data_IF_325212743582
#
_entry.id   IF_325212743582
#
_cell.length_a   1.000
_cell.length_b   1.000
_cell.length_c   1.000
_cell.angle_alpha   90.00
_cell.angle_beta   90.00
_cell.angle_gamma   90.00
#
_symmetry.space_group_name_H-M   'P 1'
#
loop_
_entity.id
_entity.type
_entity.pdbx_description
1 polymer ?
#
# COMPACT_ATOMS: atom_id res chain seq x y z
N UNK A 1 14.00 -20.32 6.79
CA UNK A 1 13.10 -19.22 6.59
C UNK A 1 11.64 -19.14 7.59
N UNK A 2 11.00 -18.69 7.95
CA UNK A 2 9.65 -18.56 8.51
C UNK A 2 9.01 -18.19 7.71
N UNK A 3 7.50 -18.91 7.56
CA UNK A 3 6.81 -18.44 7.17
C UNK A 3 5.90 -17.00 6.90
N UNK A 4 5.74 -16.24 5.76
CA UNK A 4 5.17 -15.09 6.31
C UNK A 4 4.19 -15.11 6.92
N UNK A 5 3.86 -14.15 8.10
CA UNK A 5 2.87 -13.85 8.83
C UNK A 5 2.28 -13.19 7.74
N UNK A 6 0.67 -13.55 7.50
CA UNK A 6 -0.24 -13.45 6.44
C UNK A 6 -1.46 -13.03 7.14
N UNK A 7 -2.29 -11.72 7.30
CA UNK A 7 -3.37 -11.78 7.35
C UNK A 7 -4.56 -11.77 6.05
N UNK A 8 -5.71 -12.56 6.38
CA UNK A 8 -6.78 -12.84 5.38
C UNK A 8 -7.96 -12.46 5.58
N UNK A 9 -8.18 -11.97 4.15
CA UNK A 9 -9.68 -11.60 4.67
C UNK A 9 -10.44 -11.79 3.36
N UNK A 10 -11.74 -12.44 3.52
CA UNK A 10 -12.73 -12.96 2.28
C UNK A 10 -13.77 -11.27 2.28
N UNK A 11 -13.46 -10.93 0.63
CA UNK A 11 -14.29 -9.57 0.52
C UNK A 11 -15.66 -11.15 -0.84
N UNK A 12 -17.27 -10.18 -0.15
CA UNK A 12 -17.87 -10.49 -0.79
C UNK A 12 -18.87 -9.26 -1.15
N UNK A 13 -19.64 -9.30 -2.50
CA UNK A 13 -20.76 -8.31 -2.63
C UNK A 13 -21.82 -8.94 -2.27
N UNK A 14 -22.68 -8.04 -1.51
CA UNK A 14 -23.87 -8.82 -1.13
C UNK A 14 -24.93 -9.11 -2.71
N UNK A 15 -26.02 -9.27 -2.19
CA UNK A 15 -27.05 -9.77 -4.10
C UNK A 15 -27.73 -8.04 -3.58
N UNK A 16 -28.38 -8.14 -5.20
CA UNK A 16 -29.17 -7.07 -5.74
C UNK A 16 -30.23 -6.06 -4.55
N UNK A 17 -30.73 -6.81 -3.67
CA UNK A 17 -31.52 -5.90 -2.84
C UNK A 17 -30.89 -5.54 -1.69
N UNK A 18 -29.57 -6.03 -1.36
CA UNK A 18 -28.70 -5.36 -0.45
C UNK A 18 -27.89 -4.01 -1.11
N UNK A 19 -28.33 -2.91 -1.87
CA UNK A 19 -27.69 -1.91 -2.38
C UNK A 19 -25.93 -1.94 -2.84
N UNK A 20 -25.99 -3.05 -3.77
CA UNK A 20 -24.55 -3.46 -4.02
C UNK A 20 -23.57 -3.22 -3.25
N UNK A 21 -23.91 -3.50 -2.45
CA UNK A 21 -22.22 -3.21 -0.66
C UNK A 21 -21.64 -4.48 -0.77
N UNK A 22 -20.84 -4.05 -0.43
CA UNK A 22 -19.11 -5.15 -0.59
C UNK A 22 -18.76 -5.43 0.73
N UNK A 23 -18.90 -6.99 1.20
CA UNK A 23 -18.70 -6.97 3.14
C UNK A 23 -16.97 -7.58 2.98
N UNK A 24 -16.26 -6.78 4.06
CA UNK A 24 -15.01 -7.79 3.93
C UNK A 24 -15.38 -8.16 5.39
N UNK A 25 -14.80 -9.50 5.40
CA UNK A 25 -15.00 -10.28 6.67
C UNK A 25 -13.03 -10.96 7.34
N UNK A 26 -12.83 -11.26 8.16
CA UNK A 26 -11.93 -11.61 8.39
C UNK A 26 -11.53 -13.17 8.11
N UNK A 27 -10.52 -13.73 7.74
CA UNK A 27 -11.18 -15.54 7.67
C UNK A 27 -10.88 -16.27 8.81
N UNK A 28 -10.65 -15.60 10.15
CA UNK A 28 -10.50 -16.23 11.37
C UNK A 28 -12.09 -15.55 11.93
N UNK A 29 -12.86 -15.13 11.57
CA UNK A 29 -14.32 -15.01 11.69
C UNK A 29 -15.38 -14.60 10.61
N UNK A 30 -15.50 -15.90 9.72
CA UNK A 30 -15.99 -15.71 8.54
C UNK A 30 -17.95 -14.91 8.45
N UNK A 31 -18.17 -14.86 9.87
CA UNK A 31 -19.52 -14.64 9.67
C UNK A 31 -19.64 -13.22 10.63
N UNK A 32 -19.00 -12.96 10.68
CA UNK A 32 -18.59 -10.74 10.84
C UNK A 32 -17.95 -10.44 10.06
N UNK A 33 -18.41 -9.51 9.73
CA UNK A 33 -18.42 -8.39 8.51
C UNK A 33 -17.39 -7.40 9.50
N UNK A 34 -15.99 -7.07 8.99
CA UNK A 34 -14.96 -6.08 10.10
C UNK A 34 -15.54 -4.73 9.09
N UNK A 35 -14.95 -4.59 7.79
CA UNK A 35 -15.87 -3.49 6.82
C UNK A 35 -16.46 -3.90 6.43
N UNK A 36 -17.56 -2.75 6.08
CA UNK A 36 -18.07 -2.90 4.54
C UNK A 36 -18.14 -1.58 3.91
N UNK A 37 -18.12 -1.39 2.45
CA UNK A 37 -18.37 -0.89 1.39
C UNK A 37 -19.50 -0.20 1.30
N UNK A 38 -19.91 0.74 1.24
CA UNK A 38 -20.91 1.46 0.45
C UNK A 38 -21.10 2.62 -0.41
N UNK A 39 -21.89 2.37 -1.57
CA UNK A 39 -21.37 3.67 -2.56
C UNK A 39 -22.66 4.88 -2.64
N UNK A 40 -22.32 5.70 -2.73
CA UNK A 40 -22.93 7.02 -3.10
C UNK A 40 -22.78 7.89 -4.01
N UNK A 41 -23.93 8.49 -4.84
CA UNK A 41 -23.69 9.29 -6.37
C UNK A 41 -23.93 10.70 -5.73
N UNK A 42 -22.54 11.29 -5.38
CA UNK A 42 -22.44 12.83 -5.47
C UNK A 42 -22.73 13.79 -6.78
N UNK A 43 -22.96 14.92 -6.83
CA UNK A 43 -23.26 15.74 -8.40
C UNK A 43 -22.18 15.22 -9.37
N UNK A 44 -21.27 15.76 -8.95
CA UNK A 44 -20.03 14.96 -10.05
C UNK A 44 -19.53 14.05 -9.81
N UNK A 45 -19.18 13.19 -8.77
CA UNK A 45 -18.20 11.75 -8.25
C UNK A 45 -19.10 10.94 -7.42
N UNK A 46 -19.00 9.63 -8.15
CA UNK A 46 -19.30 8.53 -7.28
C UNK A 46 -18.38 8.36 -5.89
N UNK A 47 -18.99 8.45 -4.54
CA UNK A 47 -18.17 8.55 -3.31
C UNK A 47 -18.69 6.89 -2.64
N UNK A 48 -17.29 6.49 -2.21
CA UNK A 48 -18.06 4.90 -1.61
C UNK A 48 -17.04 5.14 -0.44
N UNK A 49 -17.51 4.81 0.61
CA UNK A 49 -16.99 4.66 2.00
C UNK A 49 -16.51 3.34 2.59
N UNK A 50 -15.42 3.30 2.74
CA UNK A 50 -15.34 2.09 3.40
C UNK A 50 -15.14 2.45 5.21
N UNK A 51 -16.50 1.44 5.37
CA UNK A 51 -16.85 1.66 7.02
C UNK A 51 -16.26 0.66 7.57
N UNK A 52 -15.76 0.51 8.84
CA UNK A 52 -15.56 -0.45 9.67
C UNK A 52 -17.15 -0.91 10.64
N UNK A 53 -17.36 -1.79 11.03
CA UNK A 53 -18.44 -2.41 11.09
C UNK A 53 -18.97 -2.24 12.60
N UNK A 54 -18.08 -2.61 13.41
CA UNK A 54 -18.36 -2.64 15.08
C UNK A 54 -18.46 -0.58 15.21
N UNK A 55 -17.90 -0.02 14.53
CA UNK A 55 -17.88 1.39 15.50
C UNK A 55 -18.73 2.41 14.44
N UNK A 56 -19.19 1.67 13.23
CA UNK A 56 -19.83 2.63 12.20
C UNK A 56 -18.99 3.94 11.57
N UNK A 57 -17.80 4.02 11.76
CA UNK A 57 -16.95 4.66 11.37
C UNK A 57 -16.54 4.51 9.88
N UNK A 58 -16.63 5.73 9.08
CA UNK A 58 -16.09 5.52 8.05
C UNK A 58 -14.23 6.24 8.66
N UNK A 59 -13.82 4.99 7.90
CA UNK A 59 -11.78 4.73 7.75
C UNK A 59 -11.79 5.32 6.23
N UNK A 60 -11.95 5.13 5.32
CA UNK A 60 -11.86 5.99 4.24
C UNK A 60 -12.64 6.14 2.80
N UNK A 61 -12.54 6.99 1.93
CA UNK A 61 -13.52 7.40 0.98
C UNK A 61 -12.41 7.02 -0.52
N UNK A 62 -13.31 6.38 -1.59
CA UNK A 62 -12.59 6.02 -3.10
C UNK A 62 -13.36 7.25 -3.64
N UNK A 63 -13.25 8.13 -4.36
CA UNK A 63 -13.78 8.90 -5.30
C UNK A 63 -13.18 8.59 -6.38
N UNK A 64 -14.48 8.76 -7.34
CA UNK A 64 -14.42 8.82 -9.07
C UNK A 64 -15.43 9.38 -10.07
N UNK A 65 -14.61 10.23 -10.95
CA UNK A 65 -15.83 11.18 -11.62
C UNK A 65 -16.44 10.14 -12.17
N UNK A 66 -18.10 11.30 -12.29
CA UNK A 66 -19.28 10.94 -13.58
C UNK A 66 -18.66 10.83 -15.07
N UNK A 67 -17.62 11.58 -15.14
CA UNK A 67 -17.14 11.40 -16.54
C UNK A 67 -15.61 11.80 -16.13
N UNK A 68 -14.70 11.28 -17.30
CA UNK A 68 -13.56 11.10 -17.46
C UNK A 68 -12.43 10.17 -16.69
N UNK A 69 -11.64 10.37 -16.11
CA UNK A 69 -10.89 9.29 -15.56
C UNK A 69 -10.11 9.78 -14.64
N UNK A 70 -10.17 9.65 -12.87
CA UNK A 70 -9.58 9.04 -11.65
C UNK A 70 -10.29 8.66 -10.81
N UNK A 71 -9.11 7.86 -10.03
CA UNK A 71 -9.24 7.23 -8.72
C UNK A 71 -8.20 7.96 -7.39
N UNK A 72 -9.19 8.41 -6.51
CA UNK A 72 -8.00 8.99 -5.37
C UNK A 72 -8.69 8.92 -4.21
N UNK A 73 -8.20 8.75 -3.13
CA UNK A 73 -8.31 7.83 -2.10
C UNK A 73 -8.36 8.84 -0.67
N UNK A 74 -9.27 9.05 0.65
CA UNK A 74 -9.22 10.20 1.56
C UNK A 74 -9.41 9.59 2.51
N UNK A 75 -8.99 10.18 3.54
CA UNK A 75 -9.46 9.46 4.97
C UNK A 75 -10.12 10.84 5.60
N UNK A 76 -11.24 10.45 6.80
CA UNK A 76 -11.56 11.66 7.35
C UNK A 76 -10.94 12.81 8.36
N UNK A 77 -9.39 11.80 8.65
CA UNK A 77 -8.50 12.80 9.36
C UNK A 77 -7.35 13.87 8.35
N UNK A 78 -7.51 13.57 7.20
CA UNK A 78 -6.89 14.47 6.05
C UNK A 78 -7.26 15.82 5.83
N UNK A 79 -6.40 16.42 5.93
CA UNK A 79 -6.66 17.83 5.71
C UNK A 79 -7.16 18.47 4.42
N UNK A 80 -8.40 19.59 4.25
CA UNK A 80 -8.65 19.93 3.10
C UNK A 80 -8.40 19.38 1.90
N UNK A 81 -8.71 18.78 0.94
CA UNK A 81 -7.90 18.56 -0.25
C UNK A 81 -6.84 17.61 -0.57
N UNK A 82 -6.50 17.18 0.42
CA UNK A 82 -5.79 16.22 0.54
C UNK A 82 -6.22 15.21 0.15
N UNK A 83 -5.83 13.96 -0.99
CA UNK A 83 -6.18 12.71 -0.82
C UNK A 83 -4.65 11.82 -1.68
N UNK A 84 -4.88 10.84 -1.46
CA UNK A 84 -3.98 9.70 -2.53
C UNK A 84 -4.47 8.94 -3.81
N UNK A 85 -3.89 10.03 -4.98
CA UNK A 85 -4.40 9.68 -6.50
C UNK A 85 -3.99 8.37 -6.69
N UNK A 86 -4.57 7.28 -7.43
CA UNK A 86 -4.08 5.92 -8.02
C UNK A 86 -4.07 6.21 -9.34
N UNK A 87 -2.74 6.50 -10.10
CA UNK A 87 -2.40 6.76 -11.71
C UNK A 87 -2.17 5.58 -12.31
N UNK A 88 -2.60 5.61 -13.70
CA UNK A 88 -1.86 4.16 -14.43
C UNK A 88 -0.55 4.35 -14.19
N UNK A 89 0.42 3.47 -14.26
CA UNK A 89 1.57 3.19 -14.46
C UNK A 89 1.69 3.75 -16.39
N UNK A 90 2.92 4.59 -16.61
CA UNK A 90 3.21 4.90 -17.51
C UNK A 90 4.07 3.83 -18.39
N UNK A 91 3.64 3.94 -19.79
CA UNK A 91 4.63 3.04 -20.96
C UNK A 91 5.98 2.93 -20.70
N UNK A 92 6.54 3.96 -19.90
CA UNK A 92 7.87 4.22 -20.03
C UNK A 92 8.73 3.45 -18.63
N UNK A 93 7.56 2.83 -18.12
CA UNK A 93 8.27 2.50 -16.55
C UNK A 93 8.69 1.07 -16.89
N UNK A 94 9.86 0.45 -16.04
CA UNK A 94 9.99 -1.26 -15.86
C UNK A 94 8.83 -1.55 -15.19
N UNK A 95 7.98 -1.56 -14.49
CA UNK A 95 6.65 -1.87 -13.85
C UNK A 95 5.57 -1.98 -14.63
N UNK A 96 5.94 -1.43 -15.73
CA UNK A 96 3.77 -1.23 -17.24
C UNK A 96 3.84 -2.96 -16.89
N UNK A 97 2.83 -2.72 -16.58
CA UNK A 97 1.91 -3.81 -16.91
C UNK A 97 0.35 -3.07 -17.68
N UNK A 98 -0.72 -3.98 -18.40
CA UNK A 98 -1.75 -3.28 -18.26
C UNK A 98 -2.29 -3.54 -17.70
N UNK A 99 -3.37 -2.63 -17.50
CA UNK A 99 -4.53 -2.21 -16.06
C UNK A 99 -3.38 -2.30 -14.71
N UNK A 100 -1.91 -1.89 -14.86
CA UNK A 100 -1.66 -1.34 -13.30
C UNK A 100 -1.72 0.07 -13.27
N UNK A 101 -2.15 0.10 -12.03
CA UNK A 101 -1.96 1.59 -11.65
C UNK A 101 -0.71 1.67 -10.40
N UNK A 102 -0.61 2.60 -10.08
CA UNK A 102 0.44 3.14 -9.09
C UNK A 102 0.11 4.07 -8.17
N UNK A 103 0.47 4.34 -6.75
CA UNK A 103 0.43 5.53 -5.81
C UNK A 103 1.82 5.42 -5.09
N UNK A 104 1.47 6.54 -3.86
CA UNK A 104 2.61 6.98 -3.39
C UNK A 104 1.86 7.45 -1.74
N UNK A 105 2.46 6.70 -1.19
CA UNK A 105 1.67 7.09 0.38
C UNK A 105 3.15 7.41 1.44
N UNK A 106 2.60 8.50 2.70
CA UNK A 106 4.03 8.25 3.87
C UNK A 106 3.45 7.10 4.35
N UNK A 107 4.80 6.45 4.88
CA UNK A 107 4.94 5.60 5.09
C UNK A 107 6.18 5.37 6.93
N UNK A 108 5.98 5.22 7.64
CA UNK A 108 6.82 5.25 8.92
C UNK A 108 7.55 3.65 9.22
N UNK A 109 8.20 4.05 7.77
CA UNK A 109 9.26 2.55 8.25
C UNK A 109 10.22 2.45 10.12
N UNK A 110 9.51 1.55 10.32
CA UNK A 110 9.98 1.22 11.80
C UNK A 110 11.94 1.33 11.11
N UNK A 111 12.83 1.61 11.34
CA UNK A 111 14.20 0.47 11.12
C UNK A 111 14.34 0.06 12.00
N UNK A 112 14.31 -1.31 11.65
CA UNK A 112 14.58 -2.49 11.83
C UNK A 112 15.64 -2.60 12.37
N UNK A 113 15.75 -2.21 14.01
CA UNK A 113 17.11 -2.52 13.94
C UNK A 113 18.24 -3.52 13.59
N UNK A 114 19.37 -2.86 12.97
CA UNK A 114 20.28 -3.58 12.50
C UNK A 114 20.61 -4.63 13.62
N UNK A 115 21.20 -6.06 13.21
CA UNK A 115 21.66 -6.60 14.73
C UNK A 115 22.84 -6.38 14.58
N UNK A 116 23.62 -5.50 15.20
CA UNK A 116 24.63 -5.02 14.94
C UNK A 116 24.94 -6.56 16.06
N UNK A 117 26.30 -7.31 15.81
CA UNK A 117 26.53 -8.42 16.34
C UNK A 117 27.69 -8.27 17.27
N UNK A 118 27.00 -7.69 18.57
CA UNK A 118 27.29 -7.51 19.26
C UNK A 118 27.81 -8.40 20.26
N UNK A 119 28.70 -8.93 21.03
CA UNK A 119 28.95 -9.77 21.52
C UNK A 119 28.31 -9.94 23.35
N UNK A 120 27.98 -11.09 23.51
CA UNK A 120 27.01 -10.74 24.94
C UNK A 120 28.55 -10.61 26.27
N UNK A 121 28.99 -9.34 26.56
CA UNK A 121 29.54 -9.06 27.05
C UNK A 121 29.09 -9.23 28.72
N UNK A 122 28.69 -10.39 29.19
CA UNK A 122 28.41 -10.79 30.36
C UNK A 122 28.82 -10.16 31.32
N UNK A 123 28.00 -9.47 32.29
CA UNK A 123 27.72 -8.85 33.87
C UNK A 123 26.43 -8.81 34.11
N UNK A 124 25.91 -10.16 34.85
CA UNK A 124 25.28 -10.10 35.82
C UNK A 124 25.51 -9.45 36.78
N UNK A 125 24.59 -8.61 37.32
CA UNK A 125 24.46 -7.57 38.57
C UNK A 125 22.56 -8.10 39.38
N UNK A 126 22.05 -8.96 40.10
CA UNK A 126 21.26 -9.01 40.51
C UNK A 126 21.08 -7.48 41.83
N UNK A 127 20.82 -6.90 42.19
CA UNK A 127 20.61 -6.61 43.06
C UNK A 127 19.31 -6.46 43.75
N UNK A 128 18.52 -7.60 43.80
CA UNK A 128 17.29 -7.89 44.94
C UNK A 128 17.20 -6.95 46.52
N UNK A 129 16.06 -6.04 46.15
CA UNK A 129 16.19 -5.23 47.21
C UNK A 129 14.43 -5.25 47.58
N UNK A 130 14.05 -6.19 48.39
CA UNK A 130 12.66 -5.77 49.03
C UNK A 130 13.13 -4.73 50.34
N UNK A 131 12.01 -3.76 50.36
CA UNK A 131 11.57 -3.70 51.73
C UNK A 131 10.09 -2.75 51.98
N UNK A 132 9.95 -2.31 52.83
CA UNK A 132 8.32 -1.93 52.61
C UNK A 132 8.01 -0.67 53.13
N UNK A 133 6.73 0.03 53.35
CA UNK A 133 6.10 0.45 54.35
C UNK A 133 6.79 2.47 54.13
N UNK A 134 6.07 2.94 54.21
CA UNK A 134 5.29 4.30 54.58
C UNK A 134 4.18 5.18 54.25
N UNK A 135 2.89 5.05 54.57
CA UNK A 135 2.43 6.61 54.33
C UNK A 135 2.73 7.87 54.90
N UNK A 136 3.01 8.85 54.36
CA UNK A 136 3.22 10.33 55.02
C UNK A 136 1.95 11.41 54.18
N UNK A 137 1.96 12.29 54.91
CA UNK A 137 0.71 12.93 54.63
C UNK A 137 1.37 14.53 55.14
N UNK A 138 1.56 15.21 54.11
CA UNK A 138 0.90 17.11 54.62
C UNK A 138 1.77 18.06 53.57
N UNK A 139 1.67 19.33 53.89
CA UNK A 139 1.24 20.38 52.86
C UNK A 139 1.99 21.80 53.31
N UNK A 140 2.85 22.15 52.16
CA UNK A 140 3.06 23.81 51.77
C UNK A 140 3.43 24.68 53.20
N UNK A 141 3.80 26.03 52.62
CA UNK A 141 4.67 26.37 51.64
C UNK A 141 6.09 26.90 52.70
N UNK A 142 6.82 28.13 51.51
CA UNK A 142 6.59 29.19 50.49
C UNK A 142 8.21 29.51 50.12
N UNK A 143 8.25 30.18 49.13
CA UNK A 143 9.72 30.85 48.40
C UNK A 143 10.09 31.90 49.07
N UNK A 144 10.96 32.13 49.14
CA UNK A 144 11.60 33.43 47.86
C UNK A 144 13.48 33.32 47.82
N UNK A 145 13.67 33.56 46.85
CA UNK A 145 14.97 34.76 46.43
C UNK A 145 16.32 33.45 45.97
N UNK A 146 16.85 33.86 44.74
CA UNK A 146 18.23 33.18 44.42
C UNK A 146 17.89 33.69 43.23
N UNK A 147 18.11 35.29 42.42
CA UNK A 147 18.61 35.00 40.85
C UNK A 147 20.25 34.41 40.66
N UNK A 148 20.45 33.44 39.96
CA UNK A 148 21.66 33.14 39.45
C UNK A 148 21.48 33.15 37.87
N UNK A 149 21.83 34.00 36.91
CA UNK A 149 21.91 33.32 35.92
C UNK A 149 23.09 32.20 35.82
N UNK A 150 22.22 30.75 35.78
CA UNK A 150 23.14 30.14 34.82
C UNK A 150 22.93 29.48 33.39
N UNK A 151 23.95 29.58 32.58
CA UNK A 151 24.30 29.41 31.75
C UNK A 151 23.32 27.77 31.23
N UNK A 152 22.60 27.92 30.54
CA UNK A 152 22.07 26.01 29.93
C UNK A 152 23.05 25.43 29.76
N UNK A 153 23.26 24.29 30.61
CA UNK A 153 24.32 22.92 30.06
C UNK A 153 23.81 22.43 29.04
N UNK A 154 24.79 22.71 27.91
CA UNK A 154 24.66 21.98 26.35
C UNK A 154 23.82 20.75 26.95
N UNK A 155 23.08 20.30 26.53
CA UNK A 155 22.32 19.05 27.10
C UNK A 155 22.11 18.16 25.64
N UNK A 156 23.67 17.94 25.51
CA UNK A 156 23.10 17.34 24.37
C UNK A 156 22.83 15.69 25.08
N UNK A 157 21.14 15.63 25.14
CA UNK A 157 20.40 14.30 25.10
C UNK A 157 20.67 13.70 24.08
N UNK A 158 21.10 12.56 23.94
CA UNK A 158 20.88 11.69 22.18
C UNK A 158 19.93 12.06 21.87
N UNK A 159 19.01 12.76 21.13
CA UNK A 159 17.99 12.71 20.01
C UNK A 159 17.90 11.13 19.46
N UNK A 160 17.08 10.41 20.10
CA UNK A 160 16.51 9.32 20.15
C UNK A 160 15.65 9.31 18.66
N UNK A 161 16.34 9.20 17.57
CA UNK A 161 15.55 9.69 16.17
C UNK A 161 13.91 9.32 16.40
N UNK A 162 12.75 9.80 16.36
CA UNK A 162 11.61 9.57 15.99
C UNK A 162 11.47 8.96 14.55
N UNK A 163 10.40 7.91 14.32
CA UNK A 163 10.18 7.31 13.42
C UNK A 163 10.51 8.27 12.27
N UNK A 164 11.29 8.42 10.90
CA UNK A 164 11.22 9.39 10.18
C UNK A 164 10.37 9.18 8.89
N UNK A 165 9.26 9.45 8.70
CA UNK A 165 8.23 9.26 7.66
C UNK A 165 8.88 9.72 6.59
N UNK A 166 8.81 8.67 5.33
CA UNK A 166 9.01 9.00 4.11
C UNK A 166 7.89 8.15 3.37
N UNK A 167 8.71 9.08 1.90
CA UNK A 167 6.99 8.31 0.81
C UNK A 167 7.74 7.24 0.50
N UNK A 168 6.64 6.27 0.42
CA UNK A 168 7.42 4.85 -0.23
C UNK A 168 6.30 4.47 -1.48
N UNK A 169 6.64 4.47 -2.54
CA UNK A 169 5.65 3.69 -3.76
C UNK A 169 5.17 2.98 -4.22
N UNK A 170 4.25 2.49 -4.74
CA UNK A 170 3.83 0.92 -4.55
C UNK A 170 2.83 0.74 -6.06
N UNK A 171 2.72 -0.13 -6.60
CA UNK A 171 2.47 -0.33 -7.73
C UNK A 171 1.36 -1.77 -7.63
N UNK A 172 0.41 -1.49 -8.17
CA UNK A 172 -0.70 -2.81 -8.39
C UNK A 172 -1.15 -3.50 -9.84
N UNK A 173 -0.37 -4.35 -10.05
CA UNK A 173 -0.92 -4.89 -11.11
C UNK A 173 -1.90 -6.23 -11.04
N UNK A 174 -2.60 -6.73 -12.28
CA UNK A 174 -3.06 -7.64 -12.37
C UNK A 174 -2.33 -8.98 -12.39
N UNK A 175 -2.86 -10.35 -11.95
CA UNK A 175 -1.96 -11.00 -11.13
C UNK A 175 -2.43 -12.37 -12.49
N UNK A 176 -1.70 -12.28 -13.47
CA UNK A 176 -1.74 -13.42 -14.66
C UNK A 176 -1.40 -14.75 -14.18
N UNK A 177 -2.42 -15.45 -14.18
CA UNK A 177 -2.49 -16.29 -13.68
C UNK A 177 -1.95 -17.86 -14.51
N UNK A 178 -0.55 -17.18 -14.58
CA UNK A 178 0.61 -18.45 -15.12
C UNK A 178 1.44 -18.48 -13.97
N UNK A 179 0.80 -19.33 -13.14
CA UNK A 179 1.87 -20.08 -12.23
C UNK A 179 3.24 -21.02 -12.75
N UNK A 180 4.29 -20.33 -12.70
CA UNK A 180 5.50 -20.90 -13.56
C UNK A 180 6.44 -21.76 -12.12
N UNK A 181 5.55 -22.65 -11.78
CA UNK A 181 5.97 -23.46 -10.75
C UNK A 181 6.35 -24.87 -10.53
N UNK A 182 5.48 -25.59 -11.70
CA UNK A 182 5.38 -26.97 -11.74
C UNK A 182 6.31 -27.15 -12.90
N UNK A 183 6.40 -26.35 -13.70
CA UNK A 183 6.91 -26.64 -15.45
C UNK A 183 7.51 -27.54 -15.48
N UNK A 184 8.61 -28.52 -14.50
CA UNK A 184 9.74 -29.05 -14.18
C UNK A 184 9.50 -31.04 -14.86
N UNK A 185 7.64 -31.10 -14.51
CA UNK A 185 7.21 -32.13 -14.09
C UNK A 185 5.72 -32.09 -15.14
N UNK A 186 5.56 -31.72 -15.75
CA UNK A 186 3.90 -31.69 -16.62
C UNK A 186 4.38 -31.89 -18.14
N UNK A 187 4.00 -33.13 -18.19
CA UNK A 187 3.58 -34.37 -19.02
C UNK A 187 2.45 -33.69 -20.11
N UNK A 188 3.20 -33.84 -21.17
CA UNK A 188 2.55 -33.62 -22.81
C UNK A 188 1.84 -33.37 -22.82
N UNK A 189 0.70 -34.76 -22.43
CA UNK A 189 -0.71 -34.82 -22.43
C UNK A 189 -1.78 -33.61 -21.38
N UNK A 190 -1.02 -33.16 -20.44
CA UNK A 190 -1.34 -31.27 -19.10
C UNK A 190 -1.32 -30.62 -20.51
N UNK A 191 -0.62 -30.38 -20.93
CA UNK A 191 0.14 -29.00 -22.54
C UNK A 191 -1.40 -28.97 -23.85
N UNK A 192 -2.33 -30.45 -24.02
CA UNK A 192 -3.47 -30.24 -24.65
C UNK A 192 -4.47 -30.26 -23.82
N UNK A 193 -4.65 -30.36 -22.61
CA UNK A 193 -6.26 -30.09 -21.75
C UNK A 193 -5.92 -28.68 -21.48
N UNK A 194 -4.64 -27.90 -21.43
CA UNK A 194 -4.55 -26.47 -21.10
C UNK A 194 -5.38 -25.40 -21.99
N UNK A 195 -5.07 -25.97 -23.65
CA UNK A 195 -5.20 -24.94 -24.56
C UNK A 195 -7.41 -25.34 -24.68
N UNK A 196 -7.11 -26.63 -24.78
CA UNK A 196 -9.28 -26.33 -24.82
C UNK A 196 -9.60 -25.75 -23.62
N UNK A 197 -9.57 -25.55 -21.75
CA UNK A 197 -9.04 -24.82 -20.76
C UNK A 197 -9.41 -23.34 -20.73
N UNK A 198 -8.01 -23.04 -22.24
CA UNK A 198 -8.27 -21.47 -21.78
C UNK A 198 -9.50 -20.59 -22.75
N UNK A 199 -10.25 -21.56 -23.39
CA UNK A 199 -11.46 -20.85 -23.94
C UNK A 199 -12.32 -19.79 -22.11
N UNK A 200 -12.11 -20.44 -21.42
CA UNK A 200 -12.67 -19.96 -19.78
C UNK A 200 -11.86 -19.60 -18.88
N UNK A 201 -10.98 -19.36 -18.90
CA UNK A 201 -10.63 -17.95 -18.53
C UNK A 201 -10.14 -16.79 -18.81
N UNK A 202 -11.76 -16.36 -18.82
CA UNK A 202 -12.54 -15.16 -19.03
C UNK A 202 -12.25 -14.61 -17.44
N UNK A 203 -11.45 -13.78 -17.26
CA UNK A 203 -11.64 -12.13 -16.56
C UNK A 203 -11.78 -12.92 -14.97
N UNK A 204 -9.71 -13.22 -14.36
CA UNK A 204 -9.62 -13.15 -13.03
C UNK A 204 -9.04 -11.96 -12.89
N UNK A 205 -9.68 -11.29 -11.95
CA UNK A 205 -9.67 -9.86 -11.27
C UNK A 205 -8.78 -10.35 -9.85
N UNK A 206 -7.54 -11.52 -10.25
CA UNK A 206 -6.80 -11.61 -9.16
C UNK A 206 -5.69 -10.45 -9.46
N UNK A 207 -4.55 -10.12 -8.31
CA UNK A 207 -4.04 -9.00 -8.41
C UNK A 207 -2.86 -8.98 -7.12
N UNK A 208 -1.68 -8.21 -7.91
CA UNK A 208 -0.61 -7.76 -6.63
C UNK A 208 -0.55 -6.42 -6.05
N UNK A 209 -0.24 -5.86 -5.18
CA UNK A 209 0.47 -5.16 -4.41
C UNK A 209 1.70 -4.81 -4.21
N UNK A 210 2.51 -4.30 -4.90
CA UNK A 210 4.35 -4.43 -4.20
C UNK A 210 5.05 -3.24 -4.11
N UNK A 211 5.95 -2.83 -3.31
CA UNK A 211 6.22 -1.81 -3.35
C UNK A 211 7.43 -2.06 -4.45
N UNK A 212 8.18 -0.19 -5.18
CA UNK A 212 8.96 0.30 -5.85
C UNK A 212 9.77 0.52 -5.43
N UNK A 213 11.53 -0.25 -5.43
CA UNK A 213 12.52 0.12 -4.61
C UNK A 213 12.64 0.94 -4.86
N UNK A 214 13.11 2.59 -3.83
CA UNK A 214 13.67 3.64 -4.03
C UNK A 214 14.67 4.49 -5.37
N UNK A 215 15.96 3.23 -5.72
CA UNK A 215 16.60 3.54 -6.37
C UNK A 215 16.21 3.14 -8.06
N UNK A 216 15.18 3.03 -8.30
CA UNK A 216 14.17 3.08 -9.56
C UNK A 216 14.23 4.73 -10.12
N UNK A 217 14.71 5.21 -11.10
CA UNK A 217 14.43 6.66 -11.47
C UNK A 217 13.31 6.50 -12.23
N UNK A 218 12.37 6.99 -11.42
CA UNK A 218 10.86 7.11 -11.71
C UNK A 218 10.81 8.53 -12.41
N UNK A 219 11.23 8.37 -13.73
CA UNK A 219 10.72 10.01 -14.61
C UNK A 219 12.04 11.05 -14.46
N UNK A 220 12.39 11.58 -15.75
CA UNK A 220 13.16 12.38 -15.84
C UNK A 220 12.65 13.47 -14.89
N UNK A 221 13.93 14.22 -14.82
CA UNK A 221 13.42 15.83 -13.73
C UNK A 221 13.08 16.89 -14.61
N UNK A 222 11.85 17.41 -13.82
CA UNK A 222 11.24 18.61 -14.53
C UNK A 222 11.96 19.05 -15.38
N UNK A 223 11.24 20.30 -16.74
CA UNK A 223 12.15 20.87 -17.19
C UNK A 223 12.78 22.15 -17.00
N UNK A 224 11.84 22.68 -15.84
CA UNK A 224 12.58 24.06 -14.98
C UNK A 224 13.95 23.39 -14.14
N UNK A 225 14.04 21.97 -13.83
CA UNK A 225 15.65 22.02 -13.05
C UNK A 225 16.70 22.09 -14.18
N UNK A 226 16.92 23.30 -15.30
CA UNK A 226 18.15 23.52 -15.93
C UNK A 226 18.65 25.16 -15.54
N UNK A 227 17.43 26.07 -15.09
CA UNK A 227 17.32 27.22 -15.34
C UNK A 227 18.86 27.63 -13.72
N UNK A 228 19.29 26.51 -13.32
CA UNK A 228 20.51 27.28 -12.29
C UNK A 228 21.53 28.42 -12.96
N UNK A 229 21.96 29.80 -13.03
CA UNK A 229 22.79 30.10 -13.56
C UNK A 229 23.92 30.02 -13.47
N UNK A 230 24.86 29.51 -14.15
CA UNK A 230 26.24 28.46 -13.96
C UNK A 230 26.45 30.12 -14.90
N UNK A 231 28.15 30.08 -14.67
CA UNK A 231 28.83 31.56 -15.03
C UNK A 231 29.59 31.20 -16.76
N UNK A 232 29.92 32.11 -17.59
CA UNK A 232 30.09 31.74 -18.85
C UNK A 232 30.85 30.93 -19.44
N UNK A 233 30.78 30.28 -20.08
CA UNK A 233 31.69 29.52 -21.25
C UNK A 233 31.08 28.79 -22.16
N UNK A 234 31.52 29.24 -23.37
CA UNK A 234 31.49 28.65 -24.55
C UNK A 234 30.13 27.58 -25.10
N UNK A 235 29.39 28.31 -25.98
CA UNK A 235 28.90 27.87 -26.92
C UNK A 235 28.71 25.86 -27.41
N UNK A 236 27.95 25.72 -28.34
CA UNK A 236 28.52 24.84 -29.78
C UNK A 236 27.68 22.94 -29.22
N UNK A 237 26.30 22.98 -28.97
CA UNK A 237 26.09 21.69 -29.58
C UNK A 237 24.34 21.38 -30.23
N UNK A 238 24.14 21.67 -31.27
CA UNK A 238 23.09 21.17 -31.98
C UNK A 238 22.93 19.60 -32.14
N UNK A 239 21.53 19.16 -31.84
CA UNK A 239 21.26 17.78 -32.34
C UNK A 239 21.97 16.85 -31.11
N UNK A 240 21.57 16.42 -30.11
CA UNK A 240 21.31 15.11 -29.45
C UNK A 240 19.88 14.79 -28.77
N UNK A 241 18.71 15.12 -30.06
CA UNK A 241 17.26 14.12 -29.65
C UNK A 241 17.13 12.73 -30.16
N UNK A 242 16.98 11.85 -29.76
CA UNK A 242 16.71 10.52 -30.03
C UNK A 242 18.04 9.74 -29.66
N UNK A 243 18.44 9.95 -28.61
CA UNK A 243 19.52 8.71 -27.52
C UNK A 243 18.95 8.16 -26.02
N UNK A 244 17.90 8.28 -25.64
CA UNK A 244 17.60 7.72 -24.59
C UNK A 244 17.01 6.04 -24.54
N UNK A 245 17.13 5.16 -25.30
CA UNK A 245 17.02 3.96 -25.43
C UNK A 245 17.92 2.98 -25.17
N UNK A 246 17.96 1.76 -24.22
CA UNK A 246 19.06 0.77 -23.81
C UNK A 246 20.56 1.31 -23.36
N UNK A 247 20.47 2.14 -22.14
CA UNK A 247 21.56 1.25 -21.40
C UNK A 247 21.09 0.26 -20.85
N UNK A 248 21.26 -0.72 -20.94
CA UNK A 248 20.40 -1.99 -20.00
C UNK A 248 20.85 -2.40 -19.07
N UNK A 249 20.59 -1.29 -17.91
CA UNK A 249 20.73 -1.42 -16.40
C UNK A 249 19.97 -2.50 -16.23
N UNK A 250 19.93 -3.20 -15.17
CA UNK A 250 19.02 -4.58 -14.15
C UNK A 250 18.15 -3.84 -13.74
N UNK A 251 16.59 -3.61 -14.29
CA UNK A 251 15.83 -3.69 -14.19
C UNK A 251 15.79 -4.19 -12.11
N UNK A 252 15.74 -3.18 -11.06
CA UNK A 252 15.71 -3.85 -9.96
C UNK A 252 14.28 -4.39 -9.60
N UNK A 253 14.40 -5.53 -8.70
CA UNK A 253 13.03 -6.50 -8.89
C UNK A 253 11.85 -5.53 -7.92
N UNK A 254 10.34 -5.58 -8.00
CA UNK A 254 9.54 -5.72 -7.18
C UNK A 254 10.41 -5.94 -5.57
N UNK A 255 9.41 -5.68 -4.76
CA UNK A 255 9.67 -6.27 -3.39
C UNK A 255 8.60 -7.37 -3.18
N UNK A 256 8.69 -8.16 -2.22
CA UNK A 256 7.49 -9.28 -2.40
C UNK A 256 6.36 -8.39 -1.84
N UNK A 257 5.25 -9.10 -2.93
CA UNK A 257 3.94 -8.58 -2.78
C UNK A 257 3.16 -7.83 -1.00
N UNK A 258 3.21 -7.28 -0.77
CA UNK A 258 2.86 -6.33 0.38
C UNK A 258 1.22 -7.55 0.24
N UNK A 259 0.36 -7.16 -0.42
CA UNK A 259 -1.07 -7.82 -0.84
C UNK A 259 -0.78 -8.40 -2.03
N UNK A 260 -2.00 -9.22 -1.66
CA UNK A 260 -2.84 -10.49 -2.90
C UNK A 260 -3.80 -10.59 -2.74
N UNK A 261 -4.58 -10.20 -4.10
CA UNK A 261 -5.85 -11.08 -4.20
C UNK A 261 -5.59 -11.88 -5.28
N UNK A 262 -6.51 -12.74 -4.59
CA UNK A 262 -7.27 -14.10 -5.11
C UNK A 262 -8.44 -13.96 -5.40
N UNK A 263 -9.03 -14.06 -7.19
CA UNK A 263 -10.39 -13.91 -7.35
C UNK A 263 -10.77 -15.30 -7.50
N UNK A 264 -12.11 -15.88 -7.07
CA UNK A 264 -12.79 -16.83 -6.42
C UNK A 264 -14.08 -16.95 -6.89
N UNK A 265 -14.69 -16.11 -7.69
CA UNK A 265 -15.88 -15.55 -8.43
C UNK A 265 -16.17 -16.92 -9.25
N UNK A 266 -17.36 -17.35 -8.93
CA UNK A 266 -18.28 -18.41 -9.62
C UNK A 266 -18.38 -18.21 -10.94
N UNK A 267 -17.80 -18.52 -12.56
CA UNK A 267 -17.82 -18.43 -13.80
C UNK A 267 -19.60 -17.92 -14.03
N UNK A 268 -20.16 -18.43 -13.16
CA UNK A 268 -21.86 -18.41 -13.48
C UNK A 268 -22.74 -17.62 -12.61
N UNK A 269 -21.51 -16.59 -11.70
CA UNK A 269 -22.69 -15.82 -10.66
C UNK A 269 -22.18 -14.16 -11.88
N UNK A 270 -23.53 -13.65 -12.03
CA UNK A 270 -23.75 -12.43 -12.59
C UNK A 270 -23.55 -11.10 -12.02
N UNK A 271 -22.93 -10.08 -11.63
CA UNK A 271 -22.86 -8.74 -10.99
C UNK A 271 -22.51 -8.98 -9.34
N UNK A 272 -21.95 -10.76 -9.18
CA UNK A 272 -21.11 -10.94 -7.94
C UNK A 272 -19.78 -10.87 -8.03
N UNK A 273 -18.79 -10.50 -6.88
CA UNK A 273 -17.78 -10.32 -6.55
C UNK A 273 -17.05 -11.12 -5.36
N UNK A 274 -16.59 -12.32 -5.38
CA UNK A 274 -15.81 -13.58 -4.89
C UNK A 274 -14.52 -13.60 -4.36
N UNK A 275 -13.49 -13.42 -2.85
CA UNK A 275 -12.15 -13.66 -3.36
C UNK A 275 -11.65 -13.53 -1.76
N UNK A 276 -10.45 -13.84 -2.04
CA UNK A 276 -9.64 -13.67 -0.73
C UNK A 276 -8.20 -12.91 -1.26
N UNK A 277 -8.38 -12.11 0.01
CA UNK A 277 -7.52 -11.11 0.45
C UNK A 277 -6.58 -11.64 1.19
N UNK A 278 -5.33 -11.62 0.63
CA UNK A 278 -3.98 -11.99 1.40
C UNK A 278 -3.13 -10.77 1.90
N UNK A 279 -2.96 -10.11 2.93
CA UNK A 279 -1.64 -9.22 3.52
C UNK A 279 -0.95 -9.92 4.41
N UNK A 280 0.50 -9.71 3.57
CA UNK A 280 2.05 -9.74 4.50
C UNK A 280 1.77 -8.96 5.82
N UNK A 281 1.69 -9.35 7.11
CA UNK A 281 1.72 -8.63 8.21
C UNK A 281 3.28 -7.91 8.59
N UNK A 282 4.08 -8.61 8.62
CA UNK A 282 5.21 -8.25 8.33
C UNK A 282 5.58 -6.86 7.97
N UNK A 283 4.90 -6.86 6.66
CA UNK A 283 5.14 -5.73 5.36
C UNK A 283 4.41 -4.21 6.20
N UNK A 284 3.26 -4.95 6.16
CA UNK A 284 2.10 -3.86 6.87
C UNK A 284 2.51 -3.35 8.30
N UNK A 285 2.97 -3.64 9.10
CA UNK A 285 3.88 -3.67 10.57
C UNK A 285 5.11 -2.75 10.18
N UNK A 286 5.92 -3.06 9.13
CA UNK A 286 7.04 -2.48 8.52
C UNK A 286 6.82 -0.81 8.44
N UNK A 287 5.74 -0.86 7.30
CA UNK A 287 5.28 0.44 7.10
C UNK A 287 4.35 0.83 7.66
N UNK A 288 3.88 0.84 8.87
CA UNK A 288 3.54 1.31 10.07
C UNK A 288 2.00 2.24 9.32
N UNK A 289 1.42 1.31 8.93
CA UNK A 289 -0.36 1.95 7.73
C UNK A 289 -0.76 1.37 8.26
N UNK A 290 -2.47 1.46 8.66
CA UNK A 290 -3.53 0.29 9.27
C UNK A 290 -3.80 -0.24 7.84
N UNK A 291 -4.64 -1.61 8.53
CA UNK A 291 -4.90 -2.75 7.49
C UNK A 291 -6.19 -2.02 6.79
N UNK A 292 -7.00 -0.99 6.94
CA UNK A 292 -7.86 -0.36 6.37
C UNK A 292 -7.53 0.40 4.92
N UNK A 293 -6.67 0.88 5.13
CA UNK A 293 -6.02 1.73 3.73
C UNK A 293 -5.83 0.39 2.94
N UNK A 294 -5.01 -0.41 3.04
CA UNK A 294 -4.89 -1.36 2.55
C UNK A 294 -6.05 -2.23 1.65
N UNK A 295 -7.21 -2.54 2.24
CA UNK A 295 -8.32 -2.69 2.22
C UNK A 295 -8.85 -1.77 1.23
N UNK A 296 -8.69 -0.33 1.46
CA UNK A 296 -9.27 0.31 0.83
C UNK A 296 -8.92 0.64 -0.67
N UNK A 297 -7.49 0.73 -1.11
CA UNK A 297 -6.38 0.40 -1.98
C UNK A 297 -7.07 -0.92 -2.39
N UNK A 298 -7.31 -1.79 -2.21
CA UNK A 298 -7.80 -3.29 -2.86
C UNK A 298 -8.95 -3.30 -3.48
N UNK A 299 -10.11 -2.65 -2.92
CA UNK A 299 -11.37 -2.39 -3.03
C UNK A 299 -11.52 -1.29 -4.27
N UNK A 300 -10.55 -0.55 -4.10
CA UNK A 300 -10.57 0.77 -5.00
C UNK A 300 -9.90 -0.05 -6.77
N UNK A 301 -9.19 -0.79 -6.52
CA UNK A 301 -8.20 -1.64 -7.73
C UNK A 301 -9.46 -2.78 -8.48
N UNK A 302 -10.14 -3.34 -7.48
CA UNK A 302 -11.25 -4.10 -7.77
C UNK A 302 -12.44 -3.36 -8.64
N UNK A 303 -12.71 -2.18 -8.47
CA UNK A 303 -13.31 -1.89 -9.58
C UNK A 303 -13.53 -1.15 -10.71
N UNK A 304 -12.09 -0.90 -10.47
CA UNK A 304 -11.38 0.20 -12.06
C UNK A 304 -11.06 -1.71 -12.94
N UNK A 305 -10.56 -2.32 -12.71
CA UNK A 305 -10.80 -3.68 -13.49
C UNK A 305 -12.08 -4.07 -14.04
N UNK A 306 -13.29 -3.98 -12.65
CA UNK A 306 -14.50 -4.28 -13.37
C UNK A 306 -15.28 -3.19 -14.33
N UNK A 307 -14.54 -1.98 -14.18
CA UNK A 307 -15.05 -1.11 -15.21
C UNK A 307 -14.75 -0.73 -16.13
N UNK A 308 -13.01 -1.52 -16.94
CA UNK A 308 -12.31 -1.43 -17.58
C UNK A 308 -12.66 -2.38 -18.38
N UNK A 309 -12.90 -3.45 -17.71
CA UNK A 309 -13.91 -4.40 -18.83
C UNK A 309 -14.90 -4.26 -19.07
N UNK A 310 -15.79 -3.77 -18.71
CA UNK A 310 -17.19 -3.33 -18.73
C UNK A 310 -16.77 -2.57 -20.15
N UNK A 311 -15.83 -1.26 -19.95
CA UNK A 311 -15.61 -0.80 -21.26
C UNK A 311 -15.24 -1.38 -22.53
N UNK A 312 -14.22 -2.11 -22.61
CA UNK A 312 -13.41 -3.05 -23.27
C UNK A 312 -14.53 -3.72 -24.08
N UNK A 313 -15.48 -4.68 -23.36
CA UNK A 313 -16.61 -5.33 -23.66
C UNK A 313 -17.42 -4.46 -24.59
N UNK A 314 -18.09 -3.04 -24.24
CA UNK A 314 -19.02 -2.15 -24.69
C UNK A 314 -17.98 -1.91 -25.95
N UNK A 315 -16.67 -1.52 -26.03
CA UNK A 315 -15.92 -1.15 -27.66
C UNK A 315 -15.51 -2.33 -28.76
N UNK A 316 -16.08 -3.54 -28.42
CA UNK A 316 -15.71 -4.48 -29.12
C UNK A 316 -17.11 -5.16 -29.54
N UNK A 317 -18.13 -4.51 -29.38
CA UNK A 317 -19.70 -4.99 -30.19
C UNK A 317 -20.26 -3.87 -31.03
#
# INVERSE_FOLDING_TARGET
>A
MTAPNISRFIIRTTDVLQDMRVNVYEESSPDKVTWFKERFLGDNEIIEQLVHSQTSRVCWTIHRPLRGWYIRLKAPMFPQGVSIPLTPVPLSSPYFADASLSFSSRTNPTPLAETETHEPATRISLTSQDDSSRTSIHSYPPTPTGSQLRLPPSSHSPKIGGPQSQVTHFVLAPSDILTPQNALQQSFFTRALSVLKNHSSAHSNSFTLSRVPLNTPLSPPPPYALNLPAPEASRSNVALMNAASATGAPIAPLHSPLLTFHDRTPVLTVRSLTGLLEINQSEEILLGVDTSFWIAVALAYLEFLEERESYLAAAND
#
